data_IF_814907860891
#
_entry.id   IF_814907860891
#
_cell.length_a   1.000
_cell.length_b   1.000
_cell.length_c   1.000
_cell.angle_alpha   90.00
_cell.angle_beta   90.00
_cell.angle_gamma   90.00
#
_symmetry.space_group_name_H-M   'P 1'
#
loop_
_entity.id
_entity.type
_entity.pdbx_description
1 polymer ?
#
# COMPACT_ATOMS: atom_id res chain seq x y z
N UNK A 1 -1.67 10.47 6.62
CA UNK A 1 -2.69 9.61 6.14
C UNK A 1 -3.96 8.78 6.82
N UNK A 2 -4.98 9.46 6.97
CA UNK A 2 -6.70 9.19 7.51
C UNK A 2 -6.52 7.99 6.36
N UNK A 3 -7.29 7.28 7.83
CA UNK A 3 -7.59 5.90 7.10
C UNK A 3 -8.16 5.90 5.76
N UNK A 4 -8.15 5.25 4.41
CA UNK A 4 -9.45 5.80 3.16
C UNK A 4 -10.60 4.72 3.39
N UNK A 5 -12.14 5.45 4.09
CA UNK A 5 -13.33 4.81 3.69
C UNK A 5 -13.88 3.86 2.32
N UNK A 6 -13.13 4.88 1.42
CA UNK A 6 -13.30 3.95 0.25
C UNK A 6 -12.41 3.10 0.09
N UNK A 7 -11.50 2.90 0.45
CA UNK A 7 -10.31 1.70 0.23
C UNK A 7 -10.31 0.48 1.03
N UNK A 8 -11.47 1.20 2.38
CA UNK A 8 -11.70 0.21 3.35
C UNK A 8 -13.20 -0.86 3.12
N UNK A 9 -14.36 0.08 2.30
CA UNK A 9 -15.10 -0.38 1.65
C UNK A 9 -14.66 -0.57 0.34
N UNK A 10 -13.91 -1.23 -0.26
CA UNK A 10 -12.98 -1.75 -1.33
C UNK A 10 -12.80 -2.90 -1.01
N UNK A 11 -12.04 -3.36 0.04
CA UNK A 11 -11.90 -4.00 0.83
C UNK A 11 -12.61 -5.11 1.71
N UNK A 12 -13.51 -4.64 1.76
CA UNK A 12 -14.97 -5.43 2.49
C UNK A 12 -14.83 -5.20 4.17
N UNK A 13 -14.06 -4.12 4.42
CA UNK A 13 -14.22 -3.36 5.76
C UNK A 13 -15.63 -3.67 6.60
N UNK A 14 -15.28 -3.99 7.62
CA UNK A 14 -16.62 -4.15 8.64
C UNK A 14 -16.15 -3.11 9.78
N UNK A 15 -17.80 -2.06 10.18
CA UNK A 15 -17.60 -1.66 11.82
C UNK A 15 -17.16 -2.79 13.10
N UNK A 16 -15.76 -2.25 13.93
CA UNK A 16 -15.62 -3.16 14.85
C UNK A 16 -15.11 -4.24 14.61
N UNK A 17 -14.38 -4.24 13.40
CA UNK A 17 -13.68 -5.76 13.15
C UNK A 17 -12.07 -6.08 13.50
N UNK A 18 -11.88 -4.40 14.74
CA UNK A 18 -10.51 -4.24 14.80
C UNK A 18 -9.06 -4.30 13.41
N UNK A 19 -9.84 -4.23 12.43
CA UNK A 19 -9.19 -3.95 11.23
C UNK A 19 -9.07 -2.46 10.56
N UNK A 20 -8.08 -2.29 9.95
CA UNK A 20 -7.85 -0.91 9.00
C UNK A 20 -7.11 -1.12 7.77
N UNK A 21 -8.00 -0.52 6.88
CA UNK A 21 -7.41 -0.16 5.34
C UNK A 21 -5.77 0.63 5.48
N UNK A 22 -4.91 -0.49 4.66
CA UNK A 22 -3.86 -0.04 4.31
C UNK A 22 -3.45 0.53 3.14
N UNK A 23 -3.19 1.69 2.57
CA UNK A 23 -2.32 1.79 1.59
C UNK A 23 -1.46 1.24 1.02
N UNK A 24 -0.80 0.44 -0.06
CA UNK A 24 0.58 -0.07 -0.05
C UNK A 24 1.13 1.26 -0.59
N UNK A 25 0.55 1.47 -1.84
CA UNK A 25 1.41 3.23 -2.11
C UNK A 25 0.52 3.96 -1.82
N UNK A 26 1.16 4.88 -0.48
CA UNK A 26 0.47 5.62 0.16
C UNK A 26 -0.14 6.74 -0.61
N UNK A 27 -1.34 7.59 -0.28
CA UNK A 27 -1.85 8.13 -0.98
C UNK A 27 -1.26 9.73 -1.09
N UNK A 28 -0.28 10.32 -0.66
CA UNK A 28 0.86 11.03 -0.69
C UNK A 28 1.95 10.93 -1.69
N UNK A 29 2.40 9.70 -2.02
CA UNK A 29 3.03 9.02 -2.76
C UNK A 29 2.46 8.82 -4.27
N UNK A 30 1.20 8.59 -4.02
CA UNK A 30 0.62 8.40 -5.43
C UNK A 30 0.00 10.37 -5.90
N UNK A 31 -0.06 10.88 -5.21
CA UNK A 31 -0.48 11.94 -5.44
C UNK A 31 0.55 12.87 -6.32
N UNK A 32 2.17 12.51 -5.64
CA UNK A 32 3.39 13.55 -5.80
C UNK A 32 3.72 12.42 -7.49
N UNK A 33 2.74 11.74 -7.88
CA UNK A 33 3.53 11.14 -9.07
C UNK A 33 2.21 10.45 -9.79
N UNK A 34 1.09 11.09 -9.48
CA UNK A 34 -0.22 11.34 -10.36
C UNK A 34 0.05 11.25 -12.03
N UNK A 35 1.02 12.28 -12.96
CA UNK A 35 1.27 12.16 -14.21
C UNK A 35 1.46 11.06 -14.78
N UNK A 36 2.64 10.27 -13.94
CA UNK A 36 3.02 8.45 -14.14
C UNK A 36 1.78 7.70 -14.00
N UNK A 37 0.87 7.81 -12.93
CA UNK A 37 -0.16 6.98 -12.62
C UNK A 37 -0.86 7.10 -13.57
N UNK A 38 -1.54 8.24 -14.01
CA UNK A 38 -2.14 8.35 -15.25
C UNK A 38 -1.64 8.01 -16.66
N UNK A 39 -0.59 8.08 -16.45
CA UNK A 39 0.17 7.47 -18.30
C UNK A 39 0.46 6.03 -18.17
N UNK A 40 -0.02 5.04 -17.23
CA UNK A 40 0.69 4.09 -17.44
C UNK A 40 -1.40 3.47 -17.05
N UNK A 41 -2.53 4.50 -17.19
CA UNK A 41 -3.80 3.65 -17.12
C UNK A 41 -4.24 3.19 -15.77
N UNK A 42 -3.62 4.06 -14.82
CA UNK A 42 -3.88 3.55 -13.20
C UNK A 42 -4.26 4.56 -12.40
N UNK A 43 -4.94 5.78 -13.25
CA UNK A 43 -5.06 6.74 -12.43
C UNK A 43 -6.14 6.50 -11.46
N UNK A 44 -6.83 5.60 -11.32
CA UNK A 44 -8.19 5.30 -10.68
C UNK A 44 -8.12 4.55 -9.32
N UNK A 45 -7.04 3.74 -9.91
CA UNK A 45 -6.60 2.96 -8.84
C UNK A 45 -5.94 2.80 -7.63
N UNK A 46 -5.82 4.27 -7.13
CA UNK A 46 -5.47 4.52 -6.06
C UNK A 46 -6.48 4.13 -4.52
N UNK A 47 -7.37 4.07 -4.49
CA UNK A 47 -8.38 3.80 -3.59
C UNK A 47 -9.13 2.20 -4.04
N UNK A 48 -8.57 1.30 -4.77
CA UNK A 48 -9.12 0.29 -5.08
C UNK A 48 -8.22 -1.25 -4.36
N UNK A 49 -9.11 -2.01 -3.82
CA UNK A 49 -8.55 -3.43 -3.51
C UNK A 49 -6.87 -3.75 -3.63
N UNK A 50 -6.70 -3.51 -5.07
CA UNK A 50 -5.14 -3.94 -5.53
C UNK A 50 -3.94 -2.99 -4.76
N UNK A 51 -4.67 -1.51 -4.65
CA UNK A 51 -3.29 -0.55 -3.91
C UNK A 51 -3.86 -0.87 -2.36
N UNK A 52 -4.54 -1.87 -1.77
CA UNK A 52 -4.75 -1.78 -0.08
C UNK A 52 -4.40 -3.64 0.19
N UNK A 53 -4.42 -3.72 2.11
CA UNK A 53 -4.74 -4.65 2.16
C UNK A 53 -5.43 -4.09 4.08
N UNK A 54 -6.95 -4.99 3.99
CA UNK A 54 -6.93 -5.15 6.30
C UNK A 54 -5.95 -5.14 6.47
N UNK A 55 -5.29 -4.41 7.90
CA UNK A 55 -4.80 -4.97 8.67
C UNK A 55 -5.21 -4.57 9.96
N UNK A 56 -4.15 -5.63 11.23
CA UNK A 56 -5.23 -5.19 12.70
C UNK A 56 -4.79 -4.06 12.94
N UNK A 57 -5.92 -3.23 13.34
CA UNK A 57 -5.96 -1.54 14.04
C UNK A 57 -5.03 -1.67 15.38
N UNK A 58 -4.45 -2.08 15.89
CA UNK A 58 -3.97 -2.76 17.06
C UNK A 58 -2.47 -3.77 17.35
N UNK A 59 -1.67 -3.58 17.97
CA UNK A 59 -0.60 -4.15 18.41
C UNK A 59 -1.57 -5.88 19.21
N UNK A 60 -2.45 -6.04 19.81
CA UNK A 60 -3.30 -6.69 20.68
C UNK A 60 -3.90 -7.56 19.57
N UNK A 61 -4.55 -7.14 18.58
CA UNK A 61 -5.09 -7.42 17.83
C UNK A 61 -4.26 -8.42 16.50
N UNK A 62 -2.84 -7.92 16.20
CA UNK A 62 -2.04 -8.48 15.46
C UNK A 62 -1.64 -9.73 16.06
N UNK A 63 -1.08 -9.63 17.68
CA UNK A 63 -0.74 -10.59 18.26
C UNK A 63 -1.95 -11.50 18.39
N UNK A 64 -3.11 -11.41 18.66
CA UNK A 64 -4.49 -12.33 18.33
C UNK A 64 -4.11 -13.23 16.61
N UNK A 65 -3.74 -12.69 16.03
CA UNK A 65 -3.86 -12.87 14.90
C UNK A 65 -2.90 -13.68 14.24
N UNK A 66 -1.77 -13.46 15.06
CA UNK A 66 -0.16 -14.02 14.66
C UNK A 66 -0.02 -13.20 13.71
N UNK A 67 -0.11 -12.16 13.31
CA UNK A 67 0.50 -10.99 12.11
C UNK A 67 1.78 -10.39 12.68
N UNK A 68 2.94 -10.19 12.42
CA UNK A 68 3.85 -9.13 12.69
C UNK A 68 3.37 -7.93 12.65
N UNK A 69 3.06 -7.09 11.43
CA UNK A 69 2.41 -5.77 11.27
C UNK A 69 0.98 -5.34 11.72
N UNK A 70 0.76 -4.05 12.23
CA UNK A 70 -0.81 -3.42 12.55
C UNK A 70 -0.38 -1.94 11.85
N UNK A 71 -1.58 -1.65 11.99
CA UNK A 71 -1.84 -0.28 11.26
C UNK A 71 -2.64 0.55 12.13
N UNK A 72 -2.17 1.99 12.83
CA UNK A 72 -2.87 2.53 13.69
C UNK A 72 -2.25 3.57 13.26
N UNK A 73 -3.06 4.82 12.99
CA UNK A 73 -2.84 6.25 12.44
C UNK A 73 -1.92 6.40 11.15
N UNK A 74 -1.12 7.58 11.09
CA UNK A 74 -0.31 8.10 9.89
C UNK A 74 1.03 7.42 9.74
N UNK A 75 0.99 6.95 8.55
CA UNK A 75 2.35 6.35 8.09
C UNK A 75 3.46 7.68 8.62
N UNK A 76 4.35 7.05 9.56
CA UNK A 76 5.64 7.87 9.83
C UNK A 76 6.76 7.99 8.67
N UNK A 77 7.81 8.54 9.35
CA UNK A 77 9.09 8.47 8.12
C UNK A 77 9.42 7.07 7.61
N UNK A 78 8.80 6.59 7.61
CA UNK A 78 9.94 4.84 7.25
C UNK A 78 9.09 3.84 5.84
N UNK A 79 7.81 3.89 5.90
CA UNK A 79 7.15 3.31 5.43
C UNK A 79 7.11 3.68 3.82
N UNK A 80 6.79 4.88 4.13
CA UNK A 80 6.60 5.91 2.39
C UNK A 80 7.44 6.38 1.96
N UNK A 81 8.83 6.92 2.34
CA UNK A 81 10.33 6.91 1.59
C UNK A 81 10.37 5.51 0.99
N UNK A 82 10.47 4.46 1.87
CA UNK A 82 10.80 3.08 1.21
C UNK A 82 9.33 3.09 -0.50
N UNK A 83 8.71 3.28 -0.13
CA UNK A 83 7.62 2.90 -1.25
C UNK A 83 7.66 3.87 -2.39
N UNK A 84 8.04 5.45 -1.99
CA UNK A 84 8.79 6.37 -2.90
C UNK A 84 9.44 6.11 -3.92
N UNK A 85 10.57 5.72 -3.10
CA UNK A 85 11.38 5.03 -4.16
C UNK A 85 11.40 3.42 -5.01
N UNK A 86 10.73 2.93 -4.63
CA UNK A 86 10.41 2.32 -5.40
C UNK A 86 9.69 2.32 -6.53
N UNK A 87 8.59 3.48 -6.65
CA UNK A 87 7.55 4.05 -7.70
C UNK A 87 8.13 4.93 -8.51
N UNK A 88 9.48 5.53 -7.94
CA UNK A 88 10.47 6.31 -8.57
C UNK A 88 11.23 5.57 -9.58
N UNK A 89 11.67 4.53 -9.16
CA UNK A 89 12.42 3.43 -9.81
C UNK A 89 11.77 3.38 -10.98
N UNK A 90 10.31 2.76 -10.89
CA UNK A 90 9.85 2.13 -11.95
C UNK A 90 9.44 3.61 -12.78
N UNK A 91 8.96 4.25 -12.36
CA UNK A 91 8.72 5.34 -13.26
C UNK A 91 9.89 6.02 -13.82
N UNK A 92 11.03 5.95 -13.31
CA UNK A 92 12.19 6.05 -14.06
C UNK A 92 12.74 5.53 -15.46
N UNK A 93 12.33 4.22 -14.78
CA UNK A 93 12.41 2.92 -16.14
C UNK A 93 11.62 3.70 -17.40
N UNK A 94 10.51 3.84 -17.17
CA UNK A 94 9.12 4.07 -17.80
C UNK A 94 9.69 5.59 -18.58
N UNK A 95 10.15 6.69 -17.94
CA UNK A 95 10.69 7.49 -18.95
C UNK A 95 12.02 7.35 -19.49
N UNK A 96 12.80 6.55 -19.11
CA UNK A 96 13.67 6.23 -20.09
C UNK A 96 13.71 5.58 -21.42
N UNK A 97 12.14 4.73 -21.42
CA UNK A 97 11.57 4.07 -22.42
C UNK A 97 12.54 2.72 -22.45
N UNK A 98 12.90 2.13 -21.35
CA UNK A 98 12.94 1.11 -20.75
C UNK A 98 12.35 -0.33 -20.64
N UNK A 99 11.14 0.58 -20.17
CA UNK A 99 9.71 -0.41 -20.09
C UNK A 99 8.46 0.53 -20.82
N UNK A 100 7.51 0.05 -21.80
CA UNK A 100 6.09 0.64 -22.12
C UNK A 100 4.98 0.58 -20.67
N UNK A 101 4.03 1.10 -20.85
CA UNK A 101 2.93 1.43 -20.13
C UNK A 101 2.59 0.19 -19.96
N UNK A 102 2.31 -1.07 -19.81
CA UNK A 102 1.97 -1.95 -19.95
C UNK A 102 3.15 -3.05 -18.89
N UNK A 103 4.20 -2.60 -19.10
CA UNK A 103 5.35 -2.98 -18.65
C UNK A 103 5.71 -2.40 -17.22
N UNK A 104 5.35 -0.72 -16.92
CA UNK A 104 5.44 -0.15 -15.32
C UNK A 104 4.37 -0.69 -14.53
N UNK A 105 2.97 -0.67 -15.40
CA UNK A 105 1.39 -1.05 -14.68
C UNK A 105 2.26 -2.31 -14.06
N UNK A 106 2.47 -3.75 -14.59
CA UNK A 106 3.03 -4.98 -14.66
C UNK A 106 3.75 -4.87 -13.29
N UNK A 107 4.32 -3.69 -13.20
CA UNK A 107 6.14 -3.96 -12.22
C UNK A 107 5.35 -2.90 -10.93
N UNK A 108 4.37 -2.10 -10.96
CA UNK A 108 3.21 -1.32 -10.13
C UNK A 108 3.09 -2.43 -9.28
N UNK A 109 2.06 -3.28 -10.02
CA UNK A 109 1.13 -4.15 -9.82
C UNK A 109 2.00 -5.37 -8.96
N UNK A 110 3.29 -5.97 -9.28
CA UNK A 110 4.05 -6.79 -8.50
C UNK A 110 4.76 -6.28 -7.79
N UNK A 111 5.04 -4.87 -7.49
CA UNK A 111 5.48 -3.91 -6.18
C UNK A 111 4.60 -3.88 -5.05
N UNK A 112 3.45 -3.83 -5.51
CA UNK A 112 1.81 -3.75 -4.62
C UNK A 112 2.13 -5.51 -3.87
N UNK A 113 2.23 -6.49 -4.95
CA UNK A 113 1.54 -7.68 -4.38
C UNK A 113 2.69 -8.34 -3.53
N UNK A 114 4.13 -7.76 -3.54
CA UNK A 114 5.30 -7.97 -2.61
C UNK A 114 4.79 -7.20 -1.27
N UNK A 115 4.84 -6.13 -1.34
CA UNK A 115 4.41 -5.32 -0.23
C UNK A 115 3.42 -5.86 0.89
N UNK A 116 1.69 -6.30 -0.13
CA UNK A 116 0.95 -6.90 0.64
C UNK A 116 1.09 -8.44 1.64
N UNK A 117 2.48 -9.20 1.02
CA UNK A 117 2.89 -10.21 1.00
C UNK A 117 3.59 -9.90 2.68
N UNK A 118 4.71 -8.82 2.61
CA UNK A 118 5.48 -8.37 3.68
C UNK A 118 4.88 -7.55 4.56
N UNK A 119 3.76 -7.31 4.34
CA UNK A 119 2.80 -6.88 5.62
C UNK A 119 1.88 -7.63 6.30
N UNK A 120 2.05 -8.92 5.41
CA UNK A 120 0.89 -9.54 5.95
C UNK A 120 1.63 -10.94 6.87
N UNK A 121 2.88 -10.84 6.81
CA UNK A 121 3.92 -11.57 6.92
C UNK A 121 3.35 -11.78 8.77
N UNK A 122 3.74 -13.63 9.49
CA UNK A 122 3.02 -14.12 10.51
C UNK A 122 4.32 -13.66 11.52
N UNK A 123 3.90 -14.07 12.54
CA UNK A 123 4.64 -13.90 13.63
C UNK A 123 4.52 -13.30 15.37
N UNK A 124 5.49 -13.70 15.81
CA UNK A 124 5.03 -13.52 17.61
C UNK A 124 5.14 -11.99 17.54
N UNK A 125 6.01 -11.07 17.38
CA UNK A 125 6.54 -9.76 17.27
C UNK A 125 6.46 -8.89 16.71
N UNK A 126 5.21 -8.22 17.63
CA UNK A 126 4.29 -6.78 16.50
C UNK A 126 5.21 -5.98 16.56
N UNK A 127 5.17 -5.40 15.22
CA UNK A 127 5.36 -4.14 14.55
C UNK A 127 4.52 -3.26 14.01
N UNK A 128 4.58 -1.74 14.38
CA UNK A 128 3.80 -0.86 13.77
C UNK A 128 4.25 -0.60 12.59
N UNK A 129 3.22 -0.42 11.53
CA UNK A 129 3.29 0.16 9.98
C UNK A 129 3.97 1.78 10.26
N UNK A 130 5.42 2.05 10.75
CA UNK A 130 5.86 3.36 10.51
C UNK A 130 6.30 4.06 9.58
#
# INVERSE_FOLDING_TARGET
GLCSKKLDDALGGTPKDEMQAHHLIPQKVWRDHDEFFIRIGMSEDMDKKENGLLMPDSAEGAKKMKRVFYHCGPHGKVYSPIVKRMVVNIEKEFINEEIDEAGARAKISAMQGRLRLGLSASGNKQRRVR
#
